data_IF_878593867360
#
_entry.id   IF_878593867360
#
_cell.length_a   1.000
_cell.length_b   1.000
_cell.length_c   1.000
_cell.angle_alpha   90.00
_cell.angle_beta   90.00
_cell.angle_gamma   90.00
#
_symmetry.space_group_name_H-M   'P 1'
#
loop_
_entity.id
_entity.type
_entity.pdbx_description
1 polymer ?
#
# COMPACT_ATOMS: atom_id res chain seq x y z
N UNK A 1 24.79 -30.99 -11.85
CA UNK A 1 23.17 -31.32 -11.94
C UNK A 1 22.76 -31.33 -10.69
N UNK A 2 23.59 -31.53 -9.58
CA UNK A 2 23.36 -31.77 -8.07
C UNK A 2 22.62 -30.15 -7.52
N UNK A 3 23.27 -29.17 -8.02
CA UNK A 3 23.24 -28.00 -7.58
C UNK A 3 21.56 -27.36 -8.17
N UNK A 4 21.50 -27.74 -9.44
CA UNK A 4 20.41 -27.16 -9.51
C UNK A 4 18.75 -27.96 -9.30
N UNK A 5 19.00 -29.13 -8.49
CA UNK A 5 18.26 -29.92 -8.37
C UNK A 5 17.74 -30.04 -6.37
N UNK A 6 19.01 -29.35 -6.27
CA UNK A 6 18.80 -28.37 -4.70
C UNK A 6 17.75 -27.45 -4.90
N UNK A 7 17.93 -26.18 -5.14
CA UNK A 7 17.54 -25.09 -5.55
C UNK A 7 15.92 -25.37 -6.07
N UNK A 8 15.34 -26.58 -6.81
CA UNK A 8 14.16 -26.75 -6.98
C UNK A 8 13.42 -27.57 -6.07
N UNK A 9 14.44 -28.09 -5.30
CA UNK A 9 13.74 -29.05 -3.93
C UNK A 9 13.30 -28.05 -3.17
N UNK A 10 14.09 -26.49 -2.78
CA UNK A 10 14.10 -25.99 -1.93
C UNK A 10 12.92 -24.68 -2.22
N UNK A 11 12.58 -24.89 -3.25
CA UNK A 11 11.29 -23.38 -4.21
C UNK A 11 10.25 -24.40 -4.06
N UNK A 12 10.07 -26.03 -4.34
CA UNK A 12 8.83 -26.97 -4.08
C UNK A 12 8.38 -26.55 -2.41
N UNK A 13 9.41 -26.82 -1.17
CA UNK A 13 9.29 -26.48 -0.34
C UNK A 13 8.98 -25.39 0.34
N UNK A 14 9.39 -24.17 0.03
CA UNK A 14 8.84 -22.83 -0.33
C UNK A 14 7.60 -22.38 -0.44
N UNK A 15 6.96 -23.24 -1.88
CA UNK A 15 5.62 -23.45 -2.37
C UNK A 15 4.91 -24.21 -1.46
N UNK A 16 4.93 -25.04 -1.68
CA UNK A 16 4.25 -25.98 -0.44
C UNK A 16 3.88 -25.57 0.97
N UNK A 17 5.11 -25.25 1.57
CA UNK A 17 4.54 -24.09 2.83
C UNK A 17 4.03 -23.17 3.22
N UNK A 18 4.10 -22.07 1.79
CA UNK A 18 3.49 -20.94 1.53
C UNK A 18 1.84 -21.54 1.04
N UNK A 19 1.77 -22.32 -0.05
CA UNK A 19 0.22 -22.91 -0.17
C UNK A 19 0.14 -23.41 1.05
N UNK A 20 0.18 -23.91 2.23
CA UNK A 20 -0.13 -24.43 3.51
C UNK A 20 -0.24 -23.54 4.18
N UNK A 21 0.12 -22.06 4.25
CA UNK A 21 -0.46 -20.76 5.19
C UNK A 21 -1.39 -20.00 4.51
N UNK A 22 -1.42 -20.34 3.01
CA UNK A 22 -2.25 -19.86 2.33
C UNK A 22 -3.99 -20.10 2.72
N UNK A 23 -4.04 -21.60 2.96
CA UNK A 23 -4.98 -22.11 3.10
C UNK A 23 -5.79 -22.14 4.30
N UNK A 24 -4.46 -21.23 5.26
CA UNK A 24 -4.63 -21.28 6.64
C UNK A 24 -5.23 -19.88 7.48
N UNK A 25 -4.66 -18.86 5.99
CA UNK A 25 -5.41 -17.65 5.98
C UNK A 25 -6.70 -17.49 5.61
N UNK A 26 -6.90 -18.41 4.65
CA UNK A 26 -8.25 -17.62 4.34
C UNK A 26 -9.26 -18.17 5.23
N UNK A 27 -9.30 -18.75 5.80
CA UNK A 27 -10.62 -18.51 6.73
C UNK A 27 -10.57 -17.32 7.34
N UNK A 28 -9.07 -16.79 7.70
CA UNK A 28 -9.11 -15.23 8.94
C UNK A 28 -9.45 -13.99 7.37
N UNK A 29 -9.21 -14.75 6.39
CA UNK A 29 -9.71 -13.49 5.37
C UNK A 29 -11.27 -13.05 5.13
N UNK A 30 -11.39 -14.59 4.91
CA UNK A 30 -12.82 -15.04 4.60
C UNK A 30 -13.91 -14.04 6.11
N UNK A 31 -13.64 -13.91 7.05
CA UNK A 31 -14.43 -14.06 7.98
C UNK A 31 -14.06 -12.64 8.24
N UNK A 32 -12.98 -11.94 7.54
CA UNK A 32 -12.91 -10.31 7.44
C UNK A 32 -14.11 -9.77 6.27
N UNK A 33 -14.04 -10.34 5.69
CA UNK A 33 -15.12 -9.96 4.52
C UNK A 33 -16.26 -10.37 4.70
N UNK A 34 -17.29 -11.05 5.58
CA UNK A 34 -18.17 -11.66 6.04
C UNK A 34 -19.05 -10.22 6.63
N UNK A 35 -18.27 -8.96 7.11
CA UNK A 35 -18.75 -8.11 7.90
C UNK A 35 -18.67 -6.87 6.97
N UNK A 36 -19.69 -6.80 6.32
CA UNK A 36 -19.85 -5.40 5.15
C UNK A 36 -20.23 -4.12 5.74
N UNK A 37 -19.93 -3.73 6.78
CA UNK A 37 -19.87 -2.29 7.66
C UNK A 37 -18.48 -2.08 7.17
N UNK A 38 -18.43 -0.80 6.52
CA UNK A 38 -17.25 -0.43 5.63
C UNK A 38 -16.01 0.80 5.99
N UNK A 39 -16.57 0.43 7.41
CA UNK A 39 -15.12 1.11 8.43
C UNK A 39 -14.26 -0.38 8.18
N UNK A 40 -12.81 1.33 8.31
CA UNK A 40 -11.82 0.88 8.24
C UNK A 40 -11.28 -0.97 8.19
N UNK A 41 -10.58 -1.63 7.42
CA UNK A 41 -10.10 -3.05 7.94
C UNK A 41 -8.96 -2.87 9.21
N UNK A 42 -9.26 -4.09 9.68
CA UNK A 42 -8.92 -4.22 10.88
C UNK A 42 -6.91 -3.89 10.54
N UNK A 43 -6.11 -3.25 11.04
CA UNK A 43 -4.94 -3.25 11.04
C UNK A 43 -4.23 -4.49 10.61
N UNK A 44 -4.41 -5.49 11.74
CA UNK A 44 -3.48 -6.64 11.14
C UNK A 44 -3.94 -7.40 9.57
N UNK A 45 -5.28 -7.49 9.64
CA UNK A 45 -5.59 -7.97 7.98
C UNK A 45 -4.80 -7.11 7.03
N UNK A 46 -4.57 -5.82 7.40
CA UNK A 46 -3.88 -4.92 6.09
C UNK A 46 -2.31 -5.52 6.52
N UNK A 47 -1.88 -5.34 7.45
CA UNK A 47 -0.58 -6.46 7.81
C UNK A 47 -0.18 -7.58 7.12
N UNK A 48 -1.12 -8.20 7.50
CA UNK A 48 -1.27 -9.61 6.56
C UNK A 48 -0.89 -10.05 5.15
N UNK A 49 -1.98 -8.75 4.82
CA UNK A 49 -1.98 -9.07 3.41
C UNK A 49 -0.56 -8.08 2.44
N UNK A 50 -0.17 -7.07 3.45
CA UNK A 50 1.07 -6.07 2.98
C UNK A 50 1.76 -7.33 3.04
N UNK A 51 2.29 -7.88 3.82
CA UNK A 51 3.20 -9.56 4.06
C UNK A 51 3.25 -10.46 2.99
N UNK A 52 1.54 -10.58 2.62
CA UNK A 52 1.50 -11.40 1.53
C UNK A 52 1.93 -10.93 -0.02
N UNK A 53 1.59 -10.00 -0.01
CA UNK A 53 1.70 -9.21 -1.84
C UNK A 53 3.51 -8.48 -1.41
N UNK A 54 3.90 -8.33 -0.51
CA UNK A 54 5.33 -8.57 -0.57
C UNK A 54 6.13 -9.82 -1.02
N UNK A 55 5.43 -10.77 -0.86
CA UNK A 55 6.23 -12.18 -0.95
C UNK A 55 5.97 -12.51 -2.32
N UNK A 56 4.69 -12.24 -2.81
CA UNK A 56 4.06 -13.25 -3.50
C UNK A 56 3.12 -12.23 -4.50
N UNK A 57 3.46 -10.84 -4.26
CA UNK A 57 2.73 -9.71 -5.31
C UNK A 57 2.44 -9.69 -6.48
N UNK A 58 3.91 -10.45 -7.40
CA UNK A 58 3.71 -10.10 -8.76
C UNK A 58 2.93 -11.34 -9.08
N UNK A 59 2.98 -12.87 -8.48
CA UNK A 59 1.85 -14.07 -9.01
C UNK A 59 0.50 -13.56 -8.78
N UNK A 60 0.53 -12.87 -7.59
CA UNK A 60 -0.88 -12.60 -7.41
C UNK A 60 -1.45 -11.91 -8.20
N UNK A 61 -1.18 -10.71 -8.82
CA UNK A 61 -1.22 -9.34 -9.70
C UNK A 61 -1.38 -10.56 -11.47
N UNK A 62 -0.49 -11.43 -11.49
CA UNK A 62 -0.51 -12.07 -12.64
C UNK A 62 -2.04 -12.53 -12.75
N UNK A 63 -2.13 -13.82 -11.62
CA UNK A 63 -3.77 -14.32 -11.61
C UNK A 63 -4.89 -13.40 -11.28
N UNK A 64 -4.92 -12.33 -11.21
CA UNK A 64 -6.31 -11.49 -10.77
C UNK A 64 -6.41 -11.85 -9.40
N UNK A 65 -6.01 -11.96 -8.55
CA UNK A 65 -6.26 -12.71 -7.38
C UNK A 65 -7.03 -11.34 -6.85
N UNK A 66 -8.13 -11.66 -5.94
CA UNK A 66 -8.94 -10.90 -5.36
C UNK A 66 -7.78 -9.79 -3.79
N UNK A 67 -7.00 -10.94 -3.73
CA UNK A 67 -5.58 -10.41 -2.55
C UNK A 67 -4.88 -9.62 -3.15
N UNK A 68 -4.50 -9.51 -4.51
CA UNK A 68 -3.46 -8.68 -4.77
C UNK A 68 -4.26 -7.21 -4.53
N UNK A 69 -2.97 -6.49 -4.24
CA UNK A 69 -3.24 -5.25 -3.53
C UNK A 69 -3.69 -4.78 -5.13
N UNK A 70 -4.29 -3.36 -5.16
CA UNK A 70 -4.63 -2.47 -6.52
C UNK A 70 -3.81 -1.11 -5.21
N UNK A 71 -2.40 -0.54 -6.41
CA UNK A 71 -2.16 0.72 -6.05
C UNK A 71 -3.14 1.81 -5.78
N UNK A 72 -3.68 2.65 -4.82
CA UNK A 72 -4.34 3.46 -4.14
C UNK A 72 -3.42 4.52 -3.17
N UNK A 73 -4.24 5.50 -3.33
CA UNK A 73 -3.79 6.91 -2.30
C UNK A 73 -4.79 6.54 -1.30
N UNK A 74 -4.28 6.85 -0.45
CA UNK A 74 -5.19 6.93 1.03
C UNK A 74 -4.78 7.97 1.89
N UNK A 75 -5.49 8.50 3.06
CA UNK A 75 -5.80 8.70 4.11
C UNK A 75 -6.32 8.64 5.53
N UNK A 76 -5.90 8.55 6.30
CA UNK A 76 -6.42 7.87 7.46
C UNK A 76 -6.81 6.41 7.27
N UNK A 77 -6.34 5.69 6.62
CA UNK A 77 -6.49 3.94 6.26
C UNK A 77 -7.69 3.82 5.17
N UNK A 78 -8.29 5.22 4.73
CA UNK A 78 -9.51 5.27 3.58
C UNK A 78 -8.88 5.32 2.52
N UNK A 79 -9.67 5.32 1.30
CA UNK A 79 -9.14 5.57 -0.21
C UNK A 79 -9.65 7.18 0.00
N UNK A 80 -8.36 7.83 -0.59
CA UNK A 80 -8.18 9.25 -0.81
C UNK A 80 -9.89 9.63 -1.52
N UNK A 81 -10.65 10.90 -0.73
CA UNK A 81 -11.84 11.42 -1.00
C UNK A 81 -11.24 12.89 -0.96
N UNK A 82 -11.12 13.03 -2.62
CA UNK A 82 -10.50 14.51 -3.03
C UNK A 82 -11.76 15.54 -2.95
N UNK A 83 -13.17 14.86 -3.01
CA UNK A 83 -14.49 15.77 -3.11
C UNK A 83 -14.29 16.32 -1.50
N UNK A 84 -14.24 15.33 -0.06
CA UNK A 84 -14.47 15.67 1.14
C UNK A 84 -13.31 16.25 1.37
N UNK A 85 -11.86 16.80 1.07
CA UNK A 85 -10.98 17.09 1.22
C UNK A 85 -11.74 18.81 0.69
N UNK A 86 -11.50 18.82 -0.48
CA UNK A 86 -11.87 19.74 -1.25
C UNK A 86 -12.73 20.85 0.02
N UNK A 87 -14.06 20.48 -0.02
CA UNK A 87 -14.90 20.36 1.15
C UNK A 87 -14.53 21.11 2.31
N UNK A 88 -13.43 20.05 2.78
CA UNK A 88 -13.17 20.45 4.32
C UNK A 88 -12.64 21.88 4.56
N UNK A 89 -11.93 22.06 3.59
CA UNK A 89 -10.79 23.26 2.83
C UNK A 89 -9.52 22.75 3.38
N UNK A 90 -9.21 21.29 3.85
CA UNK A 90 -7.64 21.29 4.44
C UNK A 90 -6.87 20.87 3.43
N UNK A 91 -7.08 20.81 2.19
CA UNK A 91 -6.26 20.82 0.54
C UNK A 91 -5.38 21.87 0.99
N UNK A 92 -4.13 21.81 1.28
CA UNK A 92 -2.97 23.00 0.68
C UNK A 92 -2.50 22.74 -0.57
N UNK A 93 -1.90 23.42 -1.41
CA UNK A 93 -1.21 23.58 -2.35
C UNK A 93 0.21 22.80 -2.26
N UNK A 94 0.36 22.16 -0.94
CA UNK A 94 1.90 21.25 -0.59
C UNK A 94 1.31 19.93 -0.22
N UNK A 95 1.96 19.18 -1.64
CA UNK A 95 1.30 17.45 -1.16
C UNK A 95 2.57 16.98 -0.39
N UNK A 96 2.69 16.16 0.36
CA UNK A 96 3.31 14.86 0.70
C UNK A 96 2.78 13.74 0.72
N UNK A 97 3.60 13.29 -0.33
CA UNK A 97 3.27 11.70 -0.95
C UNK A 97 3.93 10.55 0.48
N UNK A 98 3.62 9.85 1.11
CA UNK A 98 4.20 9.11 1.77
C UNK A 98 4.34 7.71 1.30
N UNK A 99 5.28 6.95 0.63
CA UNK A 99 5.48 5.83 -0.16
C UNK A 99 6.29 4.82 1.15
N UNK A 100 5.97 3.83 1.81
CA UNK A 100 6.14 2.75 2.42
C UNK A 100 7.08 1.91 1.51
N UNK A 101 7.88 0.95 2.61
CA UNK A 101 8.95 -0.10 2.19
C UNK A 101 8.53 -1.24 2.05
N UNK A 102 9.22 -2.22 1.55
CA UNK A 102 8.38 -3.94 1.18
C UNK A 102 7.79 -4.01 2.46
N UNK A 103 7.18 -5.06 1.97
CA UNK A 103 5.73 -5.88 2.86
C UNK A 103 5.31 -5.17 3.99
N UNK A 104 5.31 -3.72 3.69
CA UNK A 104 5.05 -2.62 5.00
C UNK A 104 3.08 -2.22 4.03
N UNK A 105 2.47 -0.81 5.02
CA UNK A 105 1.59 -0.67 4.62
C UNK A 105 1.28 0.61 4.72
N UNK A 106 0.06 1.78 4.30
CA UNK A 106 0.39 3.21 4.81
C UNK A 106 -0.10 3.26 6.13
N UNK A 107 -0.59 2.46 7.13
CA UNK A 107 -1.00 2.36 8.51
C UNK A 107 0.55 2.52 9.15
N UNK A 108 1.23 2.09 8.75
CA UNK A 108 2.76 2.29 9.82
C UNK A 108 3.33 3.22 9.63
N UNK A 109 2.81 3.97 8.93
CA UNK A 109 3.44 5.23 9.35
C UNK A 109 3.16 6.05 10.48
N UNK A 110 2.41 5.65 11.24
CA UNK A 110 1.47 6.38 12.46
C UNK A 110 2.21 4.65 13.66
N UNK A 111 2.74 5.36 13.89
CA UNK A 111 4.05 4.50 15.39
C UNK A 111 4.07 5.25 16.43
N UNK A 112 3.52 4.32 18.02
CA UNK A 112 3.70 4.69 18.82
C UNK A 112 3.09 6.12 19.05
N UNK A 113 2.13 6.54 18.53
CA UNK A 113 0.93 7.97 18.56
C UNK A 113 1.80 8.99 17.65
N UNK A 114 2.54 8.62 17.12
CA UNK A 114 3.42 9.53 15.62
C UNK A 114 3.22 8.94 14.51
N UNK A 115 2.60 9.99 13.89
CA UNK A 115 2.64 9.96 12.15
C UNK A 115 3.55 11.08 11.73
N UNK A 116 4.05 10.27 10.62
CA UNK A 116 5.30 11.58 10.33
C UNK A 116 4.30 12.25 9.31
N UNK A 117 3.50 12.26 8.49
CA UNK A 117 2.93 13.03 7.62
C UNK A 117 2.09 14.30 7.98
N UNK A 118 1.45 13.85 9.43
CA UNK A 118 0.72 14.45 10.32
C UNK A 118 1.70 15.56 10.67
N UNK A 119 2.95 15.05 11.45
CA UNK A 119 3.94 16.06 11.97
C UNK A 119 4.38 16.99 11.12
N UNK A 120 4.45 16.91 10.11
CA UNK A 120 4.82 17.02 8.38
C UNK A 120 3.48 18.34 8.35
N UNK A 121 2.63 18.18 7.99
CA UNK A 121 1.65 18.80 7.87
C UNK A 121 1.48 19.69 8.69
N UNK A 122 1.30 19.47 10.01
CA UNK A 122 1.20 20.36 11.24
C UNK A 122 2.43 21.76 11.09
N UNK A 123 3.68 21.05 10.66
CA UNK A 123 4.85 22.04 10.90
C UNK A 123 5.20 22.81 9.77
N UNK A 124 4.91 22.20 8.27
CA UNK A 124 5.32 22.82 7.21
C UNK A 124 4.27 23.00 6.25
N UNK A 125 2.77 23.16 6.02
CA UNK A 125 1.68 23.32 6.20
C UNK A 125 1.17 21.78 4.62
N UNK A 126 1.77 21.01 4.95
CA UNK A 126 1.21 20.00 3.68
C UNK A 126 0.20 19.39 4.21
N UNK A 127 -0.18 18.82 2.83
CA UNK A 127 -1.25 17.62 2.85
C UNK A 127 -1.17 16.30 2.73
N UNK A 128 -0.94 15.52 3.96
CA UNK A 128 -0.54 14.06 3.66
C UNK A 128 -1.11 13.39 2.73
N UNK A 129 -0.59 12.53 1.95
CA UNK A 129 -1.19 11.64 1.38
C UNK A 129 -0.43 10.50 1.02
N UNK A 130 -1.28 9.19 1.67
CA UNK A 130 -0.25 8.08 2.03
C UNK A 130 0.05 6.94 0.73
N UNK A 131 0.49 6.21 0.08
CA UNK A 131 0.45 5.47 -1.10
C UNK A 131 0.24 3.73 -0.32
N UNK A 132 -0.70 2.84 -0.54
CA UNK A 132 -0.81 1.82 -0.36
C UNK A 132 -0.80 0.97 -1.94
N UNK A 133 0.42 -0.21 -2.14
CA UNK A 133 0.64 -0.51 -3.13
C UNK A 133 1.38 -1.82 -3.13
N UNK A 134 1.09 -2.91 -4.17
CA UNK A 134 1.64 -4.38 -4.25
C UNK A 134 2.97 -4.26 -4.17
N UNK A 135 3.77 -3.87 -3.10
CA UNK A 135 5.17 -4.22 -2.98
C UNK A 135 6.28 -5.04 -3.60
N UNK A 136 5.31 -6.43 -3.91
CA UNK A 136 6.00 -7.62 -4.64
C UNK A 136 5.93 -7.78 -6.14
N UNK A 137 5.03 -6.78 -6.67
CA UNK A 137 5.50 -5.89 -8.26
C UNK A 137 6.38 -5.84 -8.33
N UNK A 138 6.77 -5.93 -10.11
CA UNK A 138 8.01 -5.39 -10.30
C UNK A 138 8.34 -3.74 -10.57
N UNK A 139 9.43 -3.00 -10.09
CA UNK A 139 9.36 -1.68 -9.34
C UNK A 139 8.88 -1.00 -10.51
N UNK A 140 9.13 -1.37 -12.03
CA UNK A 140 8.80 -0.46 -13.19
C UNK A 140 7.17 -0.31 -13.13
N UNK A 141 6.46 -1.73 -13.20
CA UNK A 141 4.90 -1.69 -12.75
C UNK A 141 4.80 -0.74 -11.76
N UNK A 142 5.27 -1.09 -10.70
CA UNK A 142 5.00 0.26 -9.86
C UNK A 142 4.61 1.52 -9.89
N UNK A 143 6.22 2.08 -10.42
CA UNK A 143 6.81 3.78 -11.35
C UNK A 143 5.67 3.85 -12.09
N UNK A 144 5.36 3.02 -13.27
CA UNK A 144 4.18 3.54 -14.04
C UNK A 144 3.21 3.92 -13.94
N UNK A 145 2.50 2.66 -12.67
CA UNK A 145 1.37 2.91 -12.24
C UNK A 145 1.60 4.12 -11.02
N UNK A 146 2.36 4.56 -10.37
CA UNK A 146 2.71 5.70 -9.67
C UNK A 146 2.15 6.93 -10.09
N UNK A 147 3.19 6.74 -11.46
CA UNK A 147 3.79 8.16 -12.50
C UNK A 147 2.06 8.19 -13.09
N UNK A 148 0.92 7.47 -13.39
CA UNK A 148 -0.03 7.90 -13.75
C UNK A 148 -0.98 8.37 -12.84
N UNK A 149 -1.08 7.81 -11.53
CA UNK A 149 -2.02 8.04 -10.10
C UNK A 149 -1.40 9.30 -9.80
N UNK A 150 -0.02 10.00 -9.64
CA UNK A 150 0.22 11.30 -9.67
C UNK A 150 0.04 12.45 -10.82
N UNK A 151 0.03 12.02 -11.76
CA UNK A 151 -0.94 12.76 -12.75
C UNK A 151 -2.41 12.98 -12.74
N UNK A 152 -3.18 12.07 -12.42
CA UNK A 152 -4.18 12.04 -11.66
C UNK A 152 -4.46 12.99 -10.40
N UNK A 153 -3.79 12.82 -9.94
CA UNK A 153 -3.45 13.43 -7.96
C UNK A 153 -3.65 14.82 -8.80
N UNK A 154 -2.46 15.37 -9.08
CA UNK A 154 -2.31 17.05 -9.34
C UNK A 154 -3.42 17.41 -10.33
N UNK A 155 -3.79 17.13 -11.21
CA UNK A 155 -4.44 17.50 -12.22
C UNK A 155 -6.21 17.63 -11.23
N UNK A 156 -6.68 16.83 -10.65
CA UNK A 156 -8.20 16.87 -9.34
C UNK A 156 -7.84 17.19 -8.12
N UNK A 157 -6.43 17.80 -8.22
CA UNK A 157 -6.10 18.17 -6.79
C UNK A 157 -7.63 19.48 -6.26
N UNK A 158 -7.95 19.72 -5.02
CA UNK A 158 -9.50 20.82 -4.93
C UNK A 158 -8.62 22.31 -4.76
N UNK A 159 -6.79 22.59 -4.90
CA UNK A 159 -6.35 23.81 -5.03
C UNK A 159 -5.13 23.78 -5.95
N UNK A 160 -4.65 24.67 -6.59
CA UNK A 160 -3.51 24.69 -7.52
C UNK A 160 -2.16 24.20 -6.23
N UNK A 161 -1.43 23.00 -7.27
CA UNK A 161 -0.64 22.46 -6.23
C UNK A 161 0.80 23.67 -6.93
N UNK A 162 1.51 23.54 -5.79
CA UNK A 162 2.53 24.91 -5.82
C UNK A 162 4.14 23.80 -5.71
N UNK A 163 3.37 22.67 -4.89
CA UNK A 163 5.13 21.83 -4.14
C UNK A 163 4.35 20.51 -3.99
N UNK A 164 5.15 19.21 -4.78
CA UNK A 164 4.77 18.04 -4.70
C UNK A 164 6.33 17.53 -3.67
N UNK A 165 6.07 16.78 -2.85
CA UNK A 165 7.31 16.71 -2.03
C UNK A 165 7.03 14.77 -1.75
N UNK A 166 8.13 13.89 -1.88
CA UNK A 166 7.94 12.22 -1.65
C UNK A 166 8.62 12.06 -0.52
N UNK A 167 7.85 11.51 0.31
CA UNK A 167 9.14 10.95 1.75
C UNK A 167 8.66 9.43 1.44
N UNK A 168 9.81 8.91 1.36
CA UNK A 168 9.85 7.60 0.92
C UNK A 168 10.63 6.40 2.06
N UNK A 169 10.09 5.13 2.40
CA UNK A 169 10.81 4.44 3.35
C UNK A 169 11.59 2.85 2.54
N UNK A 170 13.11 3.04 2.79
CA UNK A 170 13.33 1.50 2.15
C UNK A 170 12.79 1.53 0.94
N UNK A 171 12.30 0.23 0.14
CA UNK A 171 12.32 0.35 -1.40
C UNK A 171 11.26 1.12 -1.60
N UNK A 172 10.51 1.78 -0.90
CA UNK A 172 9.58 3.05 -1.62
C UNK A 172 10.25 4.21 -2.34
N UNK A 173 11.51 4.39 -2.14
CA UNK A 173 13.02 5.19 -1.90
C UNK A 173 13.58 5.27 -4.02
#
# INVERSE_FOLDING_TARGET
>A
GMVYQGIHGVTRLVDAGLQAALLRLEPFLDRGMAGRDAATPPAEREAVLSALNGVMGDRLAQDANPLAIAMELRQNGRPLDLAALGASGAATGKLLLLVHGLCMNDLQWLRHGHDHGAHLAEAMGYTPVYLRYNTGQHTSTNGAELSALLTSLVAWWPVPVTELSILAHSMGG
#
